data_IF_784904190828
#
_entry.id   IF_784904190828
#
_cell.length_a   1.000
_cell.length_b   1.000
_cell.length_c   1.000
_cell.angle_alpha   90.00
_cell.angle_beta   90.00
_cell.angle_gamma   90.00
#
_symmetry.space_group_name_H-M   'P 1'
#
loop_
_entity.id
_entity.type
_entity.pdbx_description
1 polymer ?
#
# COMPACT_ATOMS: atom_id res chain seq x y z
N UNK A 1 -37.98 -7.70 18.11
CA UNK A 1 -37.02 -7.62 19.34
C UNK A 1 -35.82 -8.36 19.54
N UNK A 2 -35.19 -8.19 19.01
CA UNK A 2 -33.75 -8.98 18.71
C UNK A 2 -33.42 -8.95 20.52
N UNK A 3 -32.92 -10.58 20.82
CA UNK A 3 -32.28 -10.94 22.37
C UNK A 3 -30.87 -10.36 22.49
N UNK A 4 -31.06 -9.55 23.45
CA UNK A 4 -29.51 -8.73 23.86
C UNK A 4 -28.47 -9.80 23.79
N UNK A 5 -28.79 -10.98 24.13
CA UNK A 5 -27.62 -12.38 24.07
C UNK A 5 -27.07 -12.69 22.90
N UNK A 6 -27.65 -12.52 22.27
CA UNK A 6 -27.40 -12.61 20.36
C UNK A 6 -26.10 -11.36 19.85
N UNK A 7 -26.71 -10.29 20.27
CA UNK A 7 -26.10 -8.96 19.99
C UNK A 7 -24.47 -9.05 20.71
N UNK A 8 -24.72 -9.57 21.78
CA UNK A 8 -23.08 -9.39 22.82
C UNK A 8 -22.13 -10.46 22.08
N UNK A 9 -22.99 -11.61 21.94
CA UNK A 9 -22.16 -12.96 21.02
C UNK A 9 -21.80 -12.94 19.73
N UNK A 10 -22.13 -11.61 19.21
CA UNK A 10 -22.28 -11.61 17.87
C UNK A 10 -21.30 -10.18 17.62
N UNK A 11 -21.00 -9.20 18.68
CA UNK A 11 -20.35 -8.14 18.68
C UNK A 11 -18.69 -9.44 19.24
N UNK A 12 -18.52 -10.34 20.08
CA UNK A 12 -18.00 -10.87 20.34
C UNK A 12 -16.85 -11.83 19.79
N UNK A 13 -17.71 -12.21 18.93
CA UNK A 13 -17.18 -12.65 17.60
C UNK A 13 -16.00 -11.94 16.73
N UNK A 14 -16.97 -10.69 16.21
CA UNK A 14 -16.55 -9.65 15.31
C UNK A 14 -15.75 -8.99 15.96
N UNK A 15 -15.22 -8.60 17.21
CA UNK A 15 -13.73 -8.16 18.02
C UNK A 15 -13.05 -9.52 17.87
N UNK A 16 -13.26 -10.82 18.09
CA UNK A 16 -12.09 -11.91 17.44
C UNK A 16 -11.54 -12.03 16.66
N UNK A 17 -12.83 -11.92 15.51
CA UNK A 17 -12.09 -12.18 13.94
C UNK A 17 -11.08 -10.84 14.06
N UNK A 18 -12.00 -9.63 13.67
CA UNK A 18 -11.26 -8.21 13.94
C UNK A 18 -9.15 -8.43 14.66
N UNK A 19 -9.66 -9.26 15.87
CA UNK A 19 -8.28 -9.01 16.58
C UNK A 19 -6.56 -10.13 16.15
N UNK A 20 -7.78 -11.10 15.22
CA UNK A 20 -7.00 -12.41 14.26
C UNK A 20 -6.46 -12.15 13.05
N UNK A 21 -7.42 -11.10 12.57
CA UNK A 21 -6.74 -10.22 11.23
C UNK A 21 -6.32 -9.06 11.11
N UNK A 22 -5.79 -8.50 12.30
CA UNK A 22 -4.88 -7.78 13.14
C UNK A 22 -3.59 -7.76 12.47
N UNK A 23 -3.07 -8.91 13.43
CA UNK A 23 -1.64 -9.53 12.73
C UNK A 23 -1.50 -9.78 11.55
N UNK A 24 -2.45 -10.06 10.60
CA UNK A 24 -2.45 -10.44 8.85
C UNK A 24 -2.06 -8.50 8.67
N UNK A 25 -3.42 -8.00 8.79
CA UNK A 25 -3.41 -6.61 7.82
C UNK A 25 -1.80 -6.25 8.45
N UNK A 26 -1.40 -5.81 9.76
CA UNK A 26 -0.04 -5.58 9.72
C UNK A 26 0.98 -5.98 9.16
N UNK A 27 0.86 -7.56 9.10
CA UNK A 27 2.08 -7.98 8.14
C UNK A 27 2.06 -8.11 6.65
N UNK A 28 0.76 -7.79 6.06
CA UNK A 28 0.53 -7.10 4.42
C UNK A 28 1.11 -5.81 4.44
N UNK A 29 0.68 -5.51 5.45
CA UNK A 29 1.28 -3.45 6.12
C UNK A 29 2.48 -3.50 5.35
N UNK A 30 3.73 -4.28 6.70
CA UNK A 30 5.15 -4.31 6.56
C UNK A 30 5.27 -4.48 5.34
N UNK A 31 4.78 -5.77 4.79
CA UNK A 31 5.18 -6.68 3.07
C UNK A 31 4.93 -4.99 1.82
N UNK A 32 4.16 -4.63 2.15
CA UNK A 32 3.67 -3.57 1.02
C UNK A 32 5.04 -2.51 0.98
N UNK A 33 4.50 -2.31 2.28
CA UNK A 33 5.73 -0.75 2.32
C UNK A 33 7.37 -1.00 2.20
N UNK A 34 7.89 -2.43 2.37
CA UNK A 34 9.23 -2.50 2.33
C UNK A 34 8.67 -3.05 0.59
N UNK A 35 8.00 -3.52 0.17
CA UNK A 35 8.14 -3.52 -1.59
C UNK A 35 8.12 -2.15 -2.53
N UNK A 36 7.21 -1.08 -1.61
CA UNK A 36 7.06 0.06 -2.02
C UNK A 36 8.41 1.16 -1.59
N UNK A 37 8.96 0.54 -0.65
CA UNK A 37 10.72 1.31 -0.44
C UNK A 37 11.64 0.81 -1.44
N UNK A 38 11.57 -0.51 -2.02
CA UNK A 38 12.61 -0.88 -3.48
C UNK A 38 13.09 -0.62 -4.20
N UNK A 39 10.86 -0.42 -4.64
CA UNK A 39 10.29 0.14 -5.75
C UNK A 39 10.93 1.73 -5.86
N UNK A 40 10.82 2.37 -5.00
CA UNK A 40 11.21 3.61 -5.25
C UNK A 40 12.62 3.95 -5.01
N UNK A 41 13.59 3.14 -4.11
CA UNK A 41 14.92 3.08 -4.62
C UNK A 41 15.48 2.80 -5.90
N UNK A 42 14.79 2.06 -6.68
CA UNK A 42 15.06 1.52 -7.94
C UNK A 42 14.79 2.46 -8.56
N UNK A 43 13.66 3.65 -8.85
CA UNK A 43 13.61 4.68 -9.61
C UNK A 43 14.08 5.83 -9.23
N UNK A 44 14.66 5.86 -7.92
CA UNK A 44 15.30 6.98 -7.42
C UNK A 44 16.72 6.92 -8.16
N UNK A 45 17.26 5.71 -8.15
CA UNK A 45 18.78 5.79 -8.78
C UNK A 45 18.84 5.52 -10.45
N UNK A 46 17.72 5.04 -10.48
CA UNK A 46 17.29 5.65 -12.31
C UNK A 46 17.10 6.83 -12.77
N UNK A 47 16.58 7.57 -11.67
CA UNK A 47 16.54 9.08 -12.06
C UNK A 47 17.64 9.88 -11.98
N UNK A 48 18.49 9.69 -10.65
CA UNK A 48 19.67 10.32 -10.80
C UNK A 48 20.63 9.75 -11.78
N UNK A 49 20.79 8.63 -12.42
CA UNK A 49 21.96 8.75 -13.53
C UNK A 49 21.16 9.37 -14.94
N UNK A 50 19.08 9.53 -14.57
CA UNK A 50 18.97 10.65 -15.93
C UNK A 50 19.23 12.30 -15.27
N UNK A 51 19.80 12.39 -14.25
CA UNK A 51 20.16 13.81 -13.75
C UNK A 51 21.68 13.48 -14.25
N UNK A 52 22.42 13.02 -13.57
CA UNK A 52 24.18 13.12 -13.96
C UNK A 52 24.16 13.02 -15.57
N UNK A 53 23.21 12.64 -16.30
CA UNK A 53 23.21 12.98 -18.09
C UNK A 53 23.88 11.56 -18.11
N UNK A 54 23.86 10.44 -17.40
CA UNK A 54 24.11 9.09 -18.00
C UNK A 54 23.20 8.74 -19.21
N UNK A 55 23.74 7.85 -20.02
CA UNK A 55 22.22 6.70 -20.66
C UNK A 55 22.12 5.66 -20.20
N UNK A 56 20.46 5.66 -19.71
CA UNK A 56 20.16 4.71 -19.52
C UNK A 56 20.29 3.39 -20.56
N UNK A 57 20.17 2.54 -20.12
CA UNK A 57 19.90 0.95 -21.01
C UNK A 57 18.42 0.73 -21.49
N UNK A 58 18.04 0.05 -22.49
CA UNK A 58 16.77 -0.34 -22.68
C UNK A 58 15.27 -0.28 -21.58
N UNK A 59 16.09 -1.39 -20.85
CA UNK A 59 15.58 -2.17 -19.35
C UNK A 59 15.21 -0.86 -18.21
N UNK A 60 16.43 -0.04 -18.15
CA UNK A 60 15.95 0.98 -17.28
C UNK A 60 15.28 1.75 -17.43
N UNK A 61 15.53 2.33 -18.81
CA UNK A 61 14.01 3.06 -19.96
C UNK A 61 12.38 2.52 -19.70
N UNK A 62 12.48 1.05 -19.41
CA UNK A 62 11.51 0.49 -19.49
C UNK A 62 10.72 0.16 -17.89
N UNK A 63 11.78 0.22 -17.26
CA UNK A 63 11.53 0.14 -15.24
C UNK A 63 11.03 1.36 -15.23
N UNK A 64 11.27 2.41 -15.54
CA UNK A 64 11.47 4.19 -15.75
C UNK A 64 9.77 4.44 -15.44
N UNK A 65 9.09 3.96 -16.93
CA UNK A 65 8.35 4.09 -17.42
C UNK A 65 6.98 3.27 -16.53
N UNK A 66 7.11 2.50 -16.32
CA UNK A 66 6.44 1.10 -15.56
C UNK A 66 6.52 1.13 -13.76
N UNK A 67 7.60 1.89 -13.84
CA UNK A 67 7.61 2.28 -11.92
C UNK A 67 7.24 3.64 -11.57
N UNK A 68 7.23 4.37 -12.72
CA UNK A 68 6.51 6.05 -12.25
C UNK A 68 4.86 5.43 -12.51
N UNK A 69 4.37 4.65 -13.27
CA UNK A 69 2.89 4.41 -13.51
C UNK A 69 2.84 3.80 -12.42
N UNK A 70 3.24 2.91 -10.99
CA UNK A 70 3.04 1.99 -10.44
C UNK A 70 2.85 3.43 -9.15
N UNK A 71 3.61 3.72 -8.97
CA UNK A 71 3.94 5.23 -8.08
C UNK A 71 2.72 5.80 -8.13
N UNK A 72 2.50 6.18 -9.37
CA UNK A 72 1.16 7.39 -9.87
C UNK A 72 -0.59 6.46 -8.77
N UNK A 73 -0.32 5.09 -9.25
CA UNK A 73 -1.53 4.64 -9.27
C UNK A 73 -1.81 4.63 -7.22
N UNK A 74 -0.17 4.24 -6.68
CA UNK A 74 -0.10 3.96 -5.03
C UNK A 74 -0.15 5.00 -4.68
N UNK A 75 0.24 6.24 -5.18
CA UNK A 75 -0.78 7.68 -4.52
C UNK A 75 -1.60 7.73 -4.34
N UNK A 76 -2.15 7.29 -5.60
CA UNK A 76 -3.57 7.40 -6.04
C UNK A 76 -4.43 6.89 -4.76
N UNK A 77 -4.18 5.75 -4.55
CA UNK A 77 -5.00 4.72 -4.06
C UNK A 77 -4.71 4.92 -2.26
N UNK A 78 -3.19 5.42 -2.42
CA UNK A 78 -3.19 6.02 -1.10
C UNK A 78 -4.68 7.62 -0.80
N UNK A 79 -4.41 8.57 -1.40
CA UNK A 79 -5.18 9.86 -1.32
C UNK A 79 -6.73 9.20 -1.31
N UNK A 80 -7.31 8.40 -1.77
CA UNK A 80 -8.16 7.65 -2.22
C UNK A 80 -8.99 6.95 -1.02
N UNK A 81 -7.79 6.37 -0.44
CA UNK A 81 -8.04 5.79 1.02
C UNK A 81 -8.06 6.64 2.89
N UNK A 82 -7.24 7.84 2.20
CA UNK A 82 -7.26 8.80 3.04
C UNK A 82 -8.64 9.60 2.71
N UNK A 83 -9.17 10.16 1.60
CA UNK A 83 -10.26 10.76 1.42
C UNK A 83 -11.74 10.24 2.03
N UNK A 84 -11.92 8.35 1.53
CA UNK A 84 -12.84 7.68 2.24
C UNK A 84 -12.79 7.23 3.78
N UNK A 85 -11.36 7.48 4.46
CA UNK A 85 -11.57 7.19 5.64
C UNK A 85 -11.74 8.31 7.08
N UNK A 86 -10.89 9.93 6.43
CA UNK A 86 -10.78 10.25 7.14
C UNK A 86 -11.59 12.30 7.13
N UNK A 87 -12.03 12.60 5.21
CA UNK A 87 -12.85 13.30 4.83
C UNK A 87 -14.01 13.24 4.86
N UNK A 88 -14.98 12.22 5.46
CA UNK A 88 -16.36 11.97 5.06
C UNK A 88 -17.23 13.62 5.48
#
# INVERSE_FOLDING_TARGET
>A
MGNWGDDVVTAMRQRRRERELEPIREGYAAAAEVSIGEIMKTLDRIEAKVDSGEKLSADEKVLRTELHALRLKIERALQDFWTDTYDN
#
